data_IF_714257118715
#
_entry.id   IF_714257118715
#
_cell.length_a   1.000
_cell.length_b   1.000
_cell.length_c   1.000
_cell.angle_alpha   90.00
_cell.angle_beta   90.00
_cell.angle_gamma   90.00
#
_symmetry.space_group_name_H-M   'P 1'
#
loop_
_entity.id
_entity.type
_entity.pdbx_description
1 polymer ?
#
# COMPACT_ATOMS: atom_id res chain seq x y z
N UNK A 1 -2.79 25.20 3.22
CA UNK A 1 -1.96 24.42 3.77
C UNK A 1 -2.54 23.39 3.31
N UNK A 2 -3.62 22.71 3.14
CA UNK A 2 -4.26 21.62 2.78
C UNK A 2 -3.84 21.46 1.14
N UNK A 3 -3.50 20.33 1.25
CA UNK A 3 -3.04 19.86 -0.16
C UNK A 3 -4.22 18.76 -0.76
N UNK A 4 -4.85 17.44 -0.06
CA UNK A 4 -5.49 16.71 -0.28
C UNK A 4 -6.61 16.44 0.84
N UNK A 5 -7.78 15.88 -0.05
CA UNK A 5 -8.98 15.84 0.93
C UNK A 5 -9.45 14.20 0.36
N UNK A 6 -9.51 13.83 1.45
CA UNK A 6 -9.95 11.82 1.51
C UNK A 6 -11.48 11.81 1.82
N UNK A 7 -12.02 11.00 1.10
CA UNK A 7 -13.29 11.40 1.50
C UNK A 7 -13.74 9.99 2.23
N UNK A 8 -14.91 9.94 3.40
CA UNK A 8 -15.34 8.74 4.22
C UNK A 8 -16.00 7.23 2.74
N UNK A 9 -15.63 6.36 2.94
CA UNK A 9 -15.82 5.21 1.72
C UNK A 9 -16.24 4.34 2.71
N UNK A 10 -18.18 4.13 2.18
CA UNK A 10 -18.61 2.73 2.56
C UNK A 10 -18.68 2.02 1.76
N UNK A 11 -18.26 0.41 2.18
CA UNK A 11 -18.63 -0.77 1.45
C UNK A 11 -19.45 -1.62 2.20
N UNK A 12 -21.11 -1.71 1.53
CA UNK A 12 -22.54 -2.05 2.34
C UNK A 12 -22.67 -1.94 3.55
N UNK A 13 -22.74 -0.45 3.08
CA UNK A 13 -23.15 0.51 4.60
C UNK A 13 -22.01 0.51 5.72
N UNK A 14 -20.64 0.03 5.62
CA UNK A 14 -19.91 0.23 6.95
C UNK A 14 -18.85 1.23 6.04
N UNK A 15 -18.32 1.77 7.14
CA UNK A 15 -17.19 2.16 7.17
C UNK A 15 -15.64 1.52 6.09
N UNK A 16 -15.55 1.77 5.10
CA UNK A 16 -14.15 1.03 4.14
C UNK A 16 -13.06 1.91 4.47
N UNK A 17 -12.22 1.98 5.06
CA UNK A 17 -10.92 2.94 4.65
C UNK A 17 -9.64 2.11 4.62
N UNK A 18 -8.65 2.75 3.76
CA UNK A 18 -7.48 2.59 3.69
C UNK A 18 -7.00 3.77 4.52
N UNK A 19 -7.27 4.60 5.41
CA UNK A 19 -6.82 5.96 5.79
C UNK A 19 -5.90 5.52 6.56
N UNK A 20 -4.77 6.61 7.15
CA UNK A 20 -4.06 6.02 8.57
C UNK A 20 -3.33 7.42 8.78
N UNK A 21 -3.48 7.78 10.46
CA UNK A 21 -2.72 9.03 11.03
C UNK A 21 -1.48 9.10 10.86
N UNK A 22 -0.76 8.17 10.75
CA UNK A 22 0.89 8.12 10.98
C UNK A 22 1.39 6.80 10.30
N UNK A 23 2.70 7.02 9.96
CA UNK A 23 3.42 6.06 8.97
C UNK A 23 4.82 5.98 9.72
N UNK A 24 4.77 4.47 10.35
CA UNK A 24 6.42 4.32 11.08
C UNK A 24 6.86 4.35 10.06
N UNK A 25 8.35 4.53 9.98
CA UNK A 25 9.55 4.43 9.31
C UNK A 25 10.67 4.03 10.25
N UNK A 26 10.70 3.85 11.41
CA UNK A 26 11.33 3.80 12.21
C UNK A 26 11.77 2.63 12.30
N UNK A 27 10.79 1.35 13.06
CA UNK A 27 11.10 0.31 13.47
C UNK A 27 10.42 -1.03 12.49
N UNK A 28 11.55 -1.91 12.45
CA UNK A 28 11.69 -2.93 11.35
C UNK A 28 10.13 -3.76 11.62
N UNK A 29 10.13 -4.15 12.36
CA UNK A 29 8.88 -4.89 12.87
C UNK A 29 7.42 -4.61 13.04
N UNK A 30 7.41 -3.41 13.25
CA UNK A 30 6.19 -2.26 13.15
C UNK A 30 5.65 -2.43 11.99
N UNK A 31 4.06 -2.62 11.63
CA UNK A 31 3.23 -2.02 10.55
C UNK A 31 3.39 -0.74 10.14
N UNK A 32 4.07 -0.53 8.81
CA UNK A 32 4.07 0.94 8.24
C UNK A 32 3.37 1.58 8.53
N UNK A 33 1.85 1.58 8.38
CA UNK A 33 0.55 2.40 8.19
C UNK A 33 0.06 2.10 10.14
N UNK A 34 0.04 3.43 10.37
CA UNK A 34 -0.59 3.41 12.00
C UNK A 34 -2.25 4.03 12.22
N UNK A 35 -2.34 3.84 12.97
CA UNK A 35 -3.67 4.48 13.67
C UNK A 35 -4.94 4.46 12.19
N UNK A 36 -5.04 2.94 11.64
CA UNK A 36 -6.24 3.13 11.05
C UNK A 36 -7.60 3.21 10.79
N UNK A 37 -8.06 4.73 10.29
CA UNK A 37 -9.53 5.51 11.03
C UNK A 37 -10.62 3.89 10.86
N UNK A 38 -10.73 3.25 9.84
CA UNK A 38 -11.60 2.43 10.03
C UNK A 38 -11.79 1.56 11.39
N UNK A 39 -10.39 1.67 11.93
CA UNK A 39 -10.83 1.09 13.54
C UNK A 39 -11.30 2.21 14.20
N UNK A 40 -11.05 3.69 13.96
CA UNK A 40 -11.60 4.71 14.75
C UNK A 40 -12.98 5.20 14.45
N UNK A 41 -13.39 5.60 15.68
CA UNK A 41 -14.36 6.68 15.29
C UNK A 41 -14.42 7.79 14.87
N UNK A 42 -14.37 8.54 13.68
CA UNK A 42 -13.53 9.80 13.29
C UNK A 42 -15.14 10.58 12.58
N UNK A 43 -15.17 10.96 13.54
CA UNK A 43 -16.57 11.91 12.66
C UNK A 43 -16.63 13.48 12.65
N UNK A 44 -15.65 13.68 12.86
CA UNK A 44 -15.01 15.36 11.98
C UNK A 44 -13.86 15.15 11.47
N UNK A 45 -13.33 15.92 10.79
CA UNK A 45 -12.23 16.75 9.40
C UNK A 45 -10.86 16.24 10.62
N UNK A 46 -10.02 15.51 9.79
CA UNK A 46 -9.08 14.71 10.85
C UNK A 46 -7.72 14.75 10.03
N UNK A 47 -6.62 15.25 10.42
CA UNK A 47 -5.16 15.33 9.58
C UNK A 47 -4.99 14.08 9.59
N UNK A 48 -4.52 13.21 8.58
CA UNK A 48 -3.91 11.75 8.30
C UNK A 48 -2.58 11.64 7.65
N UNK A 49 -2.35 10.88 7.15
CA UNK A 49 -0.34 11.11 6.29
C UNK A 49 -0.86 9.74 5.26
N UNK A 50 -1.63 9.15 4.80
CA UNK A 50 -2.07 7.98 3.92
C UNK A 50 -3.42 8.12 3.57
N UNK A 51 -3.80 7.66 2.23
CA UNK A 51 -5.32 7.41 1.63
C UNK A 51 -5.10 6.68 0.73
N UNK A 52 -5.90 6.50 0.43
CA UNK A 52 -5.72 5.04 -0.71
C UNK A 52 -6.37 6.25 -2.21
N UNK A 53 -5.41 5.95 -3.40
CA UNK A 53 -6.37 6.52 -4.45
C UNK A 53 -7.71 6.32 -5.20
N UNK A 54 -8.79 6.16 -4.21
CA UNK A 54 -10.30 6.15 -3.86
C UNK A 54 -10.78 7.39 -3.92
N UNK A 55 -11.19 8.17 -4.86
CA UNK A 55 -12.06 9.56 -4.71
C UNK A 55 -10.95 10.47 -4.03
N UNK A 56 -9.95 10.36 -3.96
CA UNK A 56 -9.23 12.14 -2.92
C UNK A 56 -9.14 12.96 -4.20
N UNK A 57 -9.67 14.29 -3.17
CA UNK A 57 -9.45 15.44 -4.12
C UNK A 57 -7.90 16.09 -3.52
N UNK A 58 -6.81 15.98 -4.78
CA UNK A 58 -5.71 17.09 -4.77
C UNK A 58 -5.96 18.12 -5.52
N UNK A 59 -5.32 19.22 -4.46
CA UNK A 59 -4.81 20.73 -5.24
C UNK A 59 -3.96 20.83 -6.25
N UNK A 60 -4.10 21.40 -7.59
CA UNK A 60 -3.33 21.84 -8.69
C UNK A 60 -2.15 21.69 -8.12
N UNK A 61 -1.64 22.72 -7.19
CA UNK A 61 -0.21 23.36 -6.72
C UNK A 61 0.10 22.12 -6.25
N UNK A 62 -0.48 20.60 -5.37
CA UNK A 62 0.70 19.65 -4.83
C UNK A 62 1.10 19.27 -6.12
N UNK A 63 0.14 18.77 -7.48
CA UNK A 63 0.60 18.24 -8.31
C UNK A 63 1.51 18.98 -9.17
N UNK A 64 1.62 20.48 -9.14
CA UNK A 64 2.89 21.50 -9.71
C UNK A 64 4.32 21.22 -8.98
N UNK A 65 3.94 20.85 -7.69
CA UNK A 65 5.22 21.30 -7.35
C UNK A 65 5.76 19.78 -6.91
N UNK A 66 4.76 18.77 -6.73
CA UNK A 66 5.39 16.67 -6.58
C UNK A 66 5.24 16.20 -7.78
N UNK A 67 4.52 16.99 -8.69
CA UNK A 67 4.50 16.19 -9.87
C UNK A 67 3.69 14.64 -9.75
N UNK A 68 3.01 13.66 -11.10
CA UNK A 68 2.27 13.03 -10.91
C UNK A 68 2.83 11.69 -9.95
N UNK A 69 2.07 10.62 -9.71
CA UNK A 69 2.04 9.13 -8.75
C UNK A 69 2.67 9.10 -10.14
N UNK A 70 3.92 7.93 -9.34
CA UNK A 70 5.27 7.51 -9.94
C UNK A 70 4.45 5.99 -10.64
N UNK A 71 4.63 6.26 -11.87
CA UNK A 71 3.81 5.09 -12.68
C UNK A 71 5.05 3.43 -13.32
N UNK A 72 5.68 4.02 -12.66
CA UNK A 72 6.81 2.60 -12.60
C UNK A 72 6.37 1.79 -11.35
N UNK A 73 5.98 3.24 -10.11
CA UNK A 73 4.69 1.53 -9.44
C UNK A 73 3.95 0.73 -9.51
N UNK A 74 3.11 1.07 -10.15
CA UNK A 74 1.86 0.62 -11.96
C UNK A 74 1.14 0.10 -11.02
N UNK A 75 0.67 -0.64 -9.48
CA UNK A 75 -0.03 -0.74 -8.71
C UNK A 75 0.60 -1.18 -7.40
N UNK A 76 -0.41 -1.09 -6.33
CA UNK A 76 0.43 -0.69 -4.70
C UNK A 76 1.25 -0.04 -4.54
N UNK A 77 1.21 0.85 -3.47
CA UNK A 77 2.07 1.72 -2.86
C UNK A 77 1.79 2.91 -3.49
N UNK A 78 1.49 3.11 -5.10
CA UNK A 78 1.84 4.24 -5.69
C UNK A 78 0.82 5.44 -5.11
N UNK A 79 -0.11 4.94 -4.25
CA UNK A 79 -0.75 6.12 -3.23
C UNK A 79 -0.28 6.89 -1.96
N UNK A 80 0.69 5.12 -1.44
CA UNK A 80 1.35 5.68 -0.16
C UNK A 80 2.67 6.77 -0.28
N UNK A 81 2.87 6.28 -1.62
CA UNK A 81 4.43 7.13 -2.02
C UNK A 81 3.66 8.87 -2.53
N UNK A 82 2.75 9.17 -3.05
CA UNK A 82 1.98 9.76 -3.02
C UNK A 82 1.89 10.70 -1.88
N UNK A 83 0.99 10.35 -1.10
CA UNK A 83 0.64 10.82 0.32
C UNK A 83 2.31 11.36 1.17
N UNK A 84 3.24 9.94 1.07
CA UNK A 84 4.78 10.90 1.40
C UNK A 84 4.95 12.05 1.43
N UNK A 85 5.05 11.88 -0.25
CA UNK A 85 5.53 13.47 -0.65
C UNK A 85 4.69 14.45 -0.39
N UNK A 86 3.76 14.53 -0.78
CA UNK A 86 2.38 15.45 -0.19
C UNK A 86 2.71 15.59 0.98
N UNK A 87 3.03 15.27 1.95
CA UNK A 87 3.23 15.39 3.73
C UNK A 87 4.58 16.24 3.50
N UNK A 88 5.89 15.61 2.43
CA UNK A 88 7.30 16.17 2.75
C UNK A 88 7.21 17.55 1.92
N UNK A 89 6.71 17.87 1.22
CA UNK A 89 5.91 19.34 0.46
C UNK A 89 5.92 19.84 1.21
N UNK A 90 5.44 20.23 2.23
CA UNK A 90 4.63 20.81 3.44
C UNK A 90 3.32 20.46 3.14
N UNK A 91 2.35 20.18 2.67
CA UNK A 91 1.02 19.62 2.33
C UNK A 91 0.28 19.05 3.55
N UNK A 92 -1.24 19.15 4.26
CA UNK A 92 -1.37 18.39 5.42
C UNK A 92 -2.10 17.27 4.02
N UNK A 93 -2.88 16.60 4.45
CA UNK A 93 -3.90 15.48 4.05
C UNK A 93 -5.41 15.40 4.64
N UNK A 94 -6.33 15.66 4.58
CA UNK A 94 -7.45 15.89 5.14
C UNK A 94 -8.28 14.54 4.93
N UNK A 95 -8.81 14.22 6.22
CA UNK A 95 -10.16 12.92 6.27
C UNK A 95 -11.28 13.81 6.26
N UNK A 96 -12.24 13.51 5.13
CA UNK A 96 -13.32 14.22 5.17
C UNK A 96 -14.66 13.54 5.72
N UNK A 97 -15.17 13.71 7.24
CA UNK A 97 -15.76 12.28 7.22
C UNK A 97 -17.21 12.59 6.37
N UNK A 98 -17.74 13.90 6.30
CA UNK A 98 -19.01 14.40 5.80
C UNK A 98 -19.04 13.69 3.93
N UNK A 99 -17.68 13.51 3.52
CA UNK A 99 -17.59 13.72 1.90
C UNK A 99 -17.91 11.76 1.85
N UNK A 100 -19.10 11.75 1.34
CA UNK A 100 -19.37 10.08 1.22
C UNK A 100 -18.88 9.28 -0.10
N UNK A 101 -18.73 8.45 -0.05
CA UNK A 101 -18.55 7.61 -1.47
C UNK A 101 -18.53 6.21 -1.39
N UNK A 102 -19.65 5.77 -1.68
CA UNK A 102 -20.18 4.23 -1.74
C UNK A 102 -18.88 3.60 -2.70
N UNK A 103 -18.77 2.23 -2.33
CA UNK A 103 -17.85 1.55 -3.29
C UNK A 103 -18.59 0.11 -3.16
N UNK A 104 -18.36 0.03 -4.27
CA UNK A 104 -18.85 -1.37 -4.74
C UNK A 104 -17.74 -2.45 -4.24
N UNK A 105 -18.39 -3.63 -3.99
CA UNK A 105 -17.60 -5.50 -3.45
C UNK A 105 -17.59 -5.66 -4.64
N UNK A 106 -16.57 -5.30 -5.30
CA UNK A 106 -15.48 -6.41 -6.48
C UNK A 106 -15.88 -7.52 -6.27
N UNK A 107 -15.62 -8.19 -4.86
CA UNK A 107 -15.10 -9.58 -4.21
C UNK A 107 -16.14 -10.66 -4.61
N UNK A 108 -16.63 -11.55 -5.70
CA UNK A 108 -17.09 -12.65 -5.79
C UNK A 108 -17.01 -13.18 -4.75
N UNK A 109 -17.70 -14.55 -4.95
CA UNK A 109 -17.61 -15.75 -4.23
C UNK A 109 -16.61 -16.90 -4.17
N UNK A 110 -15.68 -16.02 -4.66
CA UNK A 110 -14.14 -16.90 -4.98
C UNK A 110 -13.89 -17.38 -4.01
N UNK A 111 -13.20 -19.03 -3.79
CA UNK A 111 -11.95 -19.62 -2.98
C UNK A 111 -11.28 -18.79 -2.85
N UNK A 112 -10.46 -19.07 -1.51
CA UNK A 112 -9.07 -18.46 -1.37
C UNK A 112 -7.74 -19.02 -2.45
N UNK A 113 -7.84 -20.09 -2.89
CA UNK A 113 -7.39 -20.41 -3.97
C UNK A 113 -7.65 -19.82 -5.61
N UNK A 114 -8.83 -19.45 -6.03
CA UNK A 114 -9.29 -19.03 -6.82
C UNK A 114 -8.41 -17.49 -6.76
N UNK A 115 -8.99 -17.04 -5.73
CA UNK A 115 -8.37 -15.10 -5.51
C UNK A 115 -7.32 -15.45 -5.53
N UNK A 116 -6.01 -16.68 -5.06
CA UNK A 116 -4.49 -16.41 -5.16
C UNK A 116 -4.29 -16.54 -6.62
N UNK A 117 -5.01 -17.13 -7.23
CA UNK A 117 -4.63 -17.52 -8.64
C UNK A 117 -4.64 -16.13 -9.54
N UNK A 118 -6.15 -15.87 -9.32
CA UNK A 118 -6.22 -14.61 -10.16
C UNK A 118 -5.63 -13.64 -9.48
N UNK A 119 -4.97 -13.44 -8.59
CA UNK A 119 -4.04 -11.68 -8.11
C UNK A 119 -2.60 -12.19 -7.99
N UNK A 120 -2.06 -13.39 -8.03
CA UNK A 120 -0.94 -13.47 -7.67
C UNK A 120 0.58 -12.64 -7.87
N UNK A 121 0.00 -12.35 -9.21
CA UNK A 121 1.06 -11.44 -10.36
C UNK A 121 0.88 -10.03 -9.44
N UNK A 122 -0.05 -9.45 -8.98
CA UNK A 122 -0.24 -8.26 -7.75
C UNK A 122 0.59 -8.55 -6.81
N UNK A 123 1.21 -9.46 -6.38
CA UNK A 123 1.40 -10.06 -4.99
C UNK A 123 2.92 -10.18 -5.47
N UNK A 124 3.84 -10.32 -6.50
CA UNK A 124 5.02 -9.50 -6.75
C UNK A 124 5.10 -8.31 -6.99
N UNK A 125 4.15 -7.46 -7.69
CA UNK A 125 4.00 -6.02 -7.15
C UNK A 125 4.23 -5.00 -6.05
N UNK A 126 3.26 -6.25 -5.21
CA UNK A 126 3.22 -5.80 -3.51
C UNK A 126 4.55 -5.91 -2.65
N UNK A 127 5.03 -7.10 -3.30
CA UNK A 127 6.64 -7.28 -2.77
C UNK A 127 7.38 -6.36 -2.72
N UNK A 128 7.55 -6.21 -3.66
CA UNK A 128 8.70 -5.23 -5.09
C UNK A 128 8.10 -3.80 -4.35
N UNK A 129 7.12 -3.38 -4.50
CA UNK A 129 7.15 -1.75 -3.72
C UNK A 129 6.93 -1.13 -2.76
N UNK A 130 6.43 -2.32 -1.65
CA UNK A 130 6.48 -2.59 -0.60
C UNK A 130 8.23 -2.39 0.10
N UNK A 131 9.01 -3.01 -0.56
CA UNK A 131 10.29 -3.37 -0.30
C UNK A 131 11.39 -1.99 -0.49
N UNK A 132 10.49 -1.14 -1.42
CA UNK A 132 10.98 -0.10 -2.33
C UNK A 132 10.52 1.37 -1.21
N UNK A 133 8.94 1.58 -0.95
CA UNK A 133 8.78 2.21 -0.07
C UNK A 133 9.67 1.78 1.35
N UNK A 134 9.70 1.30 1.94
CA UNK A 134 11.05 0.88 3.39
C UNK A 134 12.43 1.12 3.00
N UNK A 135 13.01 0.78 1.58
CA UNK A 135 13.95 1.16 1.53
C UNK A 135 14.65 2.83 1.17
N UNK A 136 13.23 3.07 0.50
CA UNK A 136 13.41 4.83 -0.06
C UNK A 136 13.27 5.62 1.35
N UNK A 137 12.16 5.43 2.18
CA UNK A 137 11.50 6.18 3.29
C UNK A 137 11.61 5.69 4.81
N UNK A 138 12.68 4.54 4.58
CA UNK A 138 12.88 4.52 6.07
C UNK A 138 14.74 4.93 6.32
N UNK A 139 13.70 5.18 7.98
CA UNK A 139 14.79 6.57 8.26
C UNK A 139 16.53 5.38 8.92
N UNK A 140 16.46 4.26 9.02
CA UNK A 140 17.86 3.53 9.12
C UNK A 140 17.74 2.15 8.42
N UNK A 141 18.73 1.76 9.02
CA UNK A 141 19.26 0.64 8.11
C UNK A 141 18.36 -0.85 8.14
N UNK A 142 17.88 -1.01 9.75
CA UNK A 142 16.88 -1.80 9.86
C UNK A 142 15.19 -2.35 8.97
N UNK A 143 15.18 -0.69 9.00
CA UNK A 143 13.61 -0.62 7.88
C UNK A 143 13.62 -0.80 6.59
N UNK A 144 15.40 -0.03 6.14
CA UNK A 144 15.41 0.09 4.53
C UNK A 144 15.62 -1.45 3.86
N UNK A 145 15.93 -2.45 5.08
CA UNK A 145 15.88 -3.88 4.54
C UNK A 145 14.91 -5.09 5.27
N UNK A 146 15.53 -5.02 6.60
CA UNK A 146 14.52 -6.21 7.30
C UNK A 146 13.10 -5.75 6.77
N UNK A 147 12.61 -4.85 7.41
CA UNK A 147 11.07 -4.97 6.89
C UNK A 147 10.53 -5.49 5.57
N UNK A 148 11.14 -5.05 4.41
CA UNK A 148 11.14 -5.70 3.51
C UNK A 148 11.12 -7.14 3.09
N UNK A 149 12.17 -7.59 3.58
CA UNK A 149 12.59 -8.70 3.87
C UNK A 149 11.33 -9.51 5.21
N UNK A 150 10.81 -9.01 5.69
CA UNK A 150 9.62 -9.96 6.67
C UNK A 150 8.72 -10.00 5.84
N UNK A 151 8.07 -8.87 4.58
CA UNK A 151 7.22 -9.31 3.94
C UNK A 151 7.38 -10.68 2.88
N UNK A 152 8.11 -10.93 2.45
CA UNK A 152 8.94 -11.82 1.55
C UNK A 152 9.38 -13.13 2.61
N UNK A 153 9.66 -13.11 3.04
CA UNK A 153 9.38 -14.99 4.33
C UNK A 153 7.90 -15.27 4.31
N UNK A 154 7.07 -13.87 4.61
CA UNK A 154 5.45 -14.73 4.76
C UNK A 154 5.11 -14.79 3.41
N UNK A 155 5.47 -14.40 1.71
CA UNK A 155 5.10 -15.08 0.98
C UNK A 155 5.67 -16.11 0.49
N UNK A 156 7.01 -16.29 1.11
CA UNK A 156 7.64 -17.60 0.84
C UNK A 156 7.08 -18.83 1.88
N UNK A 157 6.58 -18.69 2.55
CA UNK A 157 6.69 -19.93 3.69
C UNK A 157 4.98 -20.07 3.10
N UNK A 158 4.32 -19.27 2.86
CA UNK A 158 2.90 -19.19 2.26
C UNK A 158 2.98 -20.02 0.71
N UNK A 159 4.35 -19.70 0.04
CA UNK A 159 4.38 -20.73 -1.40
C UNK A 159 4.91 -22.21 -0.81
N UNK A 160 5.57 -22.01 0.40
CA UNK A 160 6.00 -23.74 0.58
C UNK A 160 5.03 -24.56 1.45
N UNK A 161 4.26 -24.25 2.27
CA UNK A 161 3.51 -24.68 3.00
C UNK A 161 1.73 -25.46 1.90
N UNK A 162 1.80 -24.20 1.36
CA UNK A 162 0.44 -24.28 0.31
C UNK A 162 0.74 -25.09 -1.34
N UNK A 163 1.76 -25.40 -1.83
CA UNK A 163 1.92 -25.86 -2.57
C UNK A 163 1.92 -27.37 -2.78
N UNK A 164 1.91 -27.95 -1.79
CA UNK A 164 1.66 -29.56 -1.95
C UNK A 164 0.10 -29.91 -1.97
N UNK A 165 -0.97 -29.37 -1.55
CA UNK A 165 -2.40 -29.15 -1.67
C UNK A 165 -3.19 -27.94 -2.70
N UNK A 166 -2.17 -27.21 -3.08
CA UNK A 166 -3.14 -26.01 -3.96
C UNK A 166 -2.32 -25.47 -5.17
N UNK A 167 -2.70 -25.31 -6.30
CA UNK A 167 -1.54 -25.03 -7.07
C UNK A 167 -2.13 -23.14 -7.16
N UNK A 168 -2.10 -22.81 -6.22
CA UNK A 168 -2.24 -21.32 -6.07
C UNK A 168 -0.88 -20.48 -6.24
N UNK A 169 -0.14 -21.27 -5.67
CA UNK A 169 1.83 -20.64 -5.41
C UNK A 169 2.51 -22.54 -5.64
N UNK A 170 3.33 -21.80 -6.38
CA UNK A 170 4.58 -22.83 -7.10
C UNK A 170 6.41 -22.48 -6.33
N UNK A 171 6.60 -23.63 -5.99
CA UNK A 171 7.79 -23.45 -5.84
C UNK A 171 8.94 -22.97 -6.37
N UNK A 172 8.66 -22.23 -8.01
CA UNK A 172 8.95 -21.14 -8.87
C UNK A 172 8.65 -19.97 -8.46
N UNK A 173 7.82 -19.61 -7.64
CA UNK A 173 7.15 -18.48 -7.07
C UNK A 173 7.82 -17.54 -5.99
N UNK A 174 8.83 -18.95 -5.60
CA UNK A 174 9.74 -18.60 -4.59
C UNK A 174 10.84 -17.54 -5.30
N UNK A 175 11.43 -17.75 -6.23
CA UNK A 175 12.52 -17.15 -6.92
C UNK A 175 12.08 -15.72 -6.92
N UNK A 176 10.67 -15.73 -7.97
CA UNK A 176 10.01 -14.72 -8.40
C UNK A 176 10.05 -13.77 -6.88
N UNK A 177 9.43 -13.71 -6.03
CA UNK A 177 8.96 -13.01 -4.58
C UNK A 177 10.48 -12.38 -4.21
N UNK A 178 11.90 -13.25 -3.98
CA UNK A 178 13.18 -13.27 -3.89
C UNK A 178 13.81 -11.70 -4.69
N UNK A 179 13.44 -12.03 -6.31
CA UNK A 179 13.69 -11.60 -6.98
C UNK A 179 12.81 -9.98 -6.74
N UNK A 180 11.65 -10.09 -6.90
CA UNK A 180 10.58 -8.77 -6.53
C UNK A 180 11.48 -7.89 -5.36
N UNK A 181 11.63 -8.89 -3.77
CA UNK A 181 12.06 -7.81 -3.14
C UNK A 181 13.82 -7.26 -3.45
N UNK A 182 14.83 -8.12 -4.28
CA UNK A 182 15.63 -7.26 -4.57
C UNK A 182 15.47 -6.35 -5.61
N UNK A 183 14.59 -6.23 -6.67
CA UNK A 183 14.46 -5.29 -7.21
C UNK A 183 13.74 -4.02 -6.35
N UNK A 184 12.83 -4.28 -5.70
CA UNK A 184 12.57 -3.21 -4.50
C UNK A 184 13.58 -2.56 -3.69
N UNK A 185 14.63 -3.17 -3.19
CA UNK A 185 15.36 -2.51 -2.41
C UNK A 185 16.65 -2.15 -3.26
N UNK A 186 16.70 -2.27 -5.35
CA UNK A 186 17.31 -1.79 -5.74
C UNK A 186 16.61 -0.92 -5.77
N UNK A 187 16.02 -0.21 -6.23
CA UNK A 187 14.95 0.81 -6.60
C UNK A 187 14.53 0.81 -8.41
N UNK A 188 14.27 -1.17 -8.62
CA UNK A 188 14.62 -1.24 -9.60
C UNK A 188 12.64 -1.00 -10.10
N UNK A 189 12.33 -0.44 -10.71
CA UNK A 189 10.62 -0.09 -10.80
C UNK A 189 10.26 -0.34 -12.54
N UNK A 190 8.98 -0.76 -12.55
CA UNK A 190 8.35 -0.38 -14.00
C UNK A 190 7.57 -1.81 -13.41
N UNK A 191 7.51 -2.44 -15.30
CA UNK A 191 6.40 -3.33 -15.34
C UNK A 191 7.44 -4.90 -15.30
N UNK A 192 6.99 -5.82 -14.62
CA UNK A 192 7.93 -6.80 -13.91
C UNK A 192 7.04 -8.14 -15.21
N UNK A 193 8.73 -8.65 -15.63
CA UNK A 193 8.85 -9.49 -16.64
C UNK A 193 8.30 -11.05 -16.20
#
# INVERSE_FOLDING_TARGET
DVGMLAPRRLMEGKVYTNDFQALDLTCPFASLYKGKLSKMQVDAPTEICGTAFEGPFIRREVVEKIGLPKKELFIFCDDTDYCIRTVQAGYKIMYVPEALMDKEKFFSKDTWVERNKKKKWKRFYQVRNSAYLNHHYGKNWAVRYLRGFNGVIGYILIALFTCPFSDAYRLSDIGRFWKAYLDGVNERLGMMK
#
